data_IF_008897371087
#
_entry.id   IF_008897371087
#
_cell.length_a   1.000
_cell.length_b   1.000
_cell.length_c   1.000
_cell.angle_alpha   90.00
_cell.angle_beta   90.00
_cell.angle_gamma   90.00
#
_symmetry.space_group_name_H-M   'P 1'
#
loop_
_entity.id
_entity.type
_entity.pdbx_description
1 polymer ?
#
# COMPACT_ATOMS: atom_id res chain seq x y z
N UNK A 1 -5.28 -12.26 -1.97
CA UNK A 1 -6.46 -11.25 -2.13
C UNK A 1 -5.89 -10.39 -3.33
N UNK A 2 -7.00 -9.94 -4.44
CA UNK A 2 -6.50 -9.62 -5.63
C UNK A 2 -7.62 -8.05 -5.90
N UNK A 3 -7.71 -6.95 -6.77
CA UNK A 3 -8.03 -5.79 -6.88
C UNK A 3 -9.51 -6.19 -7.46
N UNK A 4 -10.08 -7.53 -7.73
CA UNK A 4 -11.66 -8.06 -7.79
C UNK A 4 -12.12 -8.11 -6.63
N UNK A 5 -13.70 -8.26 -6.79
CA UNK A 5 -14.35 -8.77 -5.72
C UNK A 5 -14.22 -9.99 -5.13
N UNK A 6 -13.52 -10.47 -6.06
CA UNK A 6 -13.50 -11.84 -5.67
C UNK A 6 -12.09 -12.62 -4.60
N UNK A 7 -12.19 -13.33 -3.72
CA UNK A 7 -11.55 -13.63 -3.00
C UNK A 7 -10.96 -15.03 -2.49
N UNK A 8 -9.84 -15.90 -2.75
CA UNK A 8 -9.82 -17.16 -2.37
C UNK A 8 -9.35 -17.82 -1.53
N UNK A 9 -10.13 -18.78 -0.84
CA UNK A 9 -9.47 -19.44 0.82
C UNK A 9 -8.82 -20.61 0.51
N UNK A 10 -7.57 -20.42 1.35
CA UNK A 10 -6.49 -21.52 1.39
C UNK A 10 -6.64 -21.96 2.52
N UNK A 11 -6.00 -22.89 2.73
CA UNK A 11 -5.78 -23.71 4.37
C UNK A 11 -4.01 -23.40 4.52
N UNK A 12 -3.90 -23.06 5.64
CA UNK A 12 -2.81 -22.27 5.66
C UNK A 12 -1.33 -23.52 6.31
N UNK A 13 -2.25 -24.75 6.61
CA UNK A 13 -0.81 -25.94 6.90
C UNK A 13 -0.78 -26.32 5.11
N UNK A 14 -1.57 -26.49 4.32
CA UNK A 14 -1.37 -27.66 3.16
C UNK A 14 -1.42 -26.39 2.25
N UNK A 15 -1.56 -25.19 1.94
CA UNK A 15 -1.60 -23.94 1.00
C UNK A 15 -2.66 -24.69 -0.32
N UNK A 16 -3.80 -25.61 0.03
CA UNK A 16 -4.75 -26.05 -0.67
C UNK A 16 -5.35 -25.04 -0.89
N UNK A 17 -6.16 -25.04 -2.21
CA UNK A 17 -7.08 -24.01 -2.19
C UNK A 17 -8.20 -24.63 -1.82
N UNK A 18 -9.32 -24.08 -1.11
CA UNK A 18 -10.41 -24.03 -0.28
C UNK A 18 -11.58 -23.33 -1.32
N UNK A 19 -11.36 -22.95 -1.79
CA UNK A 19 -12.48 -22.18 -3.55
C UNK A 19 -12.49 -20.27 -2.75
N UNK A 20 -13.39 -20.25 -3.77
CA UNK A 20 -13.93 -18.74 -3.30
C UNK A 20 -14.61 -18.26 -1.80
N UNK A 21 -14.31 -17.73 -1.40
CA UNK A 21 -14.43 -17.06 0.15
C UNK A 21 -15.71 -16.05 -0.50
N UNK A 22 -16.84 -15.93 0.49
CA UNK A 22 -17.80 -15.56 0.34
C UNK A 22 -18.70 -14.83 1.64
N UNK A 23 -18.59 -13.32 1.32
CA UNK A 23 -19.15 -12.35 2.43
C UNK A 23 -20.53 -12.99 2.21
N UNK A 24 -21.09 -12.45 3.81
CA UNK A 24 -22.63 -13.01 4.13
C UNK A 24 -23.20 -12.05 4.40
N UNK A 25 -22.40 -11.01 3.15
CA UNK A 25 -23.94 -10.15 3.30
C UNK A 25 -24.41 -9.38 1.68
N UNK A 26 -25.16 -8.38 1.08
CA UNK A 26 -25.58 -7.92 -0.16
C UNK A 26 -24.34 -6.50 -0.49
N UNK A 27 -23.21 -6.30 0.49
CA UNK A 27 -22.59 -5.12 -0.46
C UNK A 27 -21.68 -5.43 -1.73
N UNK A 28 -22.12 -4.96 -3.02
CA UNK A 28 -21.40 -5.15 -4.24
C UNK A 28 -20.81 -4.10 -5.20
N UNK A 29 -20.19 -4.37 -5.98
CA UNK A 29 -19.17 -3.27 -6.85
C UNK A 29 -18.08 -4.50 -7.68
N UNK A 30 -16.86 -3.95 -8.16
CA UNK A 30 -15.98 -4.18 -9.27
C UNK A 30 -14.96 -4.44 -9.05
N UNK A 31 -14.00 -3.16 -8.17
CA UNK A 31 -13.21 -3.08 -8.13
C UNK A 31 -12.77 -2.46 -6.43
N UNK A 32 -11.91 -3.15 -6.23
CA UNK A 32 -11.11 -3.03 -4.34
C UNK A 32 -10.10 -3.03 -4.46
N UNK A 33 -9.59 -2.88 -3.28
CA UNK A 33 -8.05 -2.85 -2.58
C UNK A 33 -7.67 -4.38 -2.28
N UNK A 34 -6.49 -4.71 -2.43
CA UNK A 34 -5.98 -5.79 -1.57
C UNK A 34 -4.94 -5.46 -0.36
N UNK A 35 -5.29 -4.35 0.09
CA UNK A 35 -4.66 -3.32 1.50
C UNK A 35 -5.64 -3.69 2.36
N UNK A 36 -6.54 -4.21 2.87
CA UNK A 36 -7.02 -3.55 3.79
C UNK A 36 -6.59 -2.92 4.72
N UNK A 37 -7.02 -2.15 5.58
CA UNK A 37 -6.33 -1.75 7.15
C UNK A 37 -7.39 -2.72 8.18
N UNK A 38 -6.57 -2.77 9.44
CA UNK A 38 -7.08 -3.40 10.83
C UNK A 38 -6.99 -2.48 11.95
N UNK A 39 -8.08 -1.93 12.29
CA UNK A 39 -8.51 -1.10 13.32
C UNK A 39 -8.53 -1.89 14.41
N UNK A 40 -7.08 -1.96 15.12
CA UNK A 40 -7.03 -2.59 16.87
C UNK A 40 -8.20 -2.10 18.11
N UNK A 41 -8.52 -0.89 17.65
CA UNK A 41 -9.34 -0.32 18.72
C UNK A 41 -10.59 -0.74 18.63
N UNK A 42 -11.38 -1.02 17.73
CA UNK A 42 -12.81 -1.62 16.62
C UNK A 42 -12.43 -3.18 16.39
N UNK A 43 -11.65 -3.77 16.68
CA UNK A 43 -11.06 -4.97 16.38
C UNK A 43 -11.83 -5.57 15.06
N UNK A 44 -12.01 -4.30 14.26
CA UNK A 44 -12.62 -4.31 12.76
C UNK A 44 -11.21 -4.38 11.59
N UNK A 45 -11.60 -5.32 10.62
CA UNK A 45 -11.05 -4.92 8.93
C UNK A 45 -11.67 -3.90 8.52
N UNK A 46 -11.02 -2.90 8.15
CA UNK A 46 -11.72 -1.45 7.45
C UNK A 46 -11.09 -1.74 5.44
N UNK A 47 -11.80 -1.66 4.56
CA UNK A 47 -11.64 -1.99 3.43
C UNK A 47 -12.60 -1.01 2.62
N UNK A 48 -12.34 -0.73 1.34
CA UNK A 48 -13.93 -0.12 0.58
C UNK A 48 -13.63 -1.00 -0.77
N UNK A 49 -14.84 -1.03 -1.59
CA UNK A 49 -15.57 -1.26 -2.80
C UNK A 49 -15.72 -0.53 -3.67
N UNK A 50 -15.63 -0.29 -4.82
CA UNK A 50 -15.76 0.72 -5.89
C UNK A 50 -17.24 -0.06 -6.92
N UNK A 51 -18.50 0.49 -6.81
CA UNK A 51 -19.38 -0.07 -7.86
C UNK A 51 -19.64 1.05 -8.68
N UNK A 52 -19.27 0.01 -9.70
CA UNK A 52 -19.53 1.05 -10.86
C UNK A 52 -20.98 1.56 -11.50
N UNK A 53 -21.21 2.51 -11.97
CA UNK A 53 -22.64 2.90 -12.04
C UNK A 53 -22.64 3.71 -13.25
N UNK A 54 -23.44 4.31 -13.44
CA UNK A 54 -24.09 5.98 -14.05
C UNK A 54 -23.92 6.64 -12.72
N UNK A 55 -23.95 6.48 -11.65
CA UNK A 55 -23.27 7.26 -10.70
C UNK A 55 -22.47 6.12 -9.53
N UNK A 56 -20.67 5.98 -10.26
CA UNK A 56 -20.05 5.17 -9.48
C UNK A 56 -20.50 5.49 -7.86
N UNK A 57 -19.57 4.48 -7.08
CA UNK A 57 -19.71 4.75 -5.61
C UNK A 57 -18.67 4.41 -5.11
N UNK A 58 -18.21 4.72 -4.00
CA UNK A 58 -16.89 4.20 -2.89
C UNK A 58 -17.78 3.63 -1.97
N UNK A 59 -17.66 2.53 -1.66
CA UNK A 59 -18.78 1.72 -0.62
C UNK A 59 -17.22 1.68 0.55
N UNK A 60 -17.13 2.07 1.48
CA UNK A 60 -16.48 1.65 2.77
C UNK A 60 -17.12 1.15 3.43
N UNK A 61 -16.38 -0.30 4.05
CA UNK A 61 -16.99 -0.74 4.57
C UNK A 61 -15.65 -1.64 6.15
N UNK A 62 -16.75 -2.10 7.07
CA UNK A 62 -15.74 -2.81 8.29
C UNK A 62 -16.20 -4.07 8.35
N UNK A 63 -15.01 -4.96 8.95
CA UNK A 63 -15.65 -6.33 8.76
C UNK A 63 -15.15 -6.96 10.07
N UNK A 64 -15.86 -7.48 11.40
CA UNK A 64 -15.53 -7.36 12.60
C UNK A 64 -14.73 -8.53 12.58
N UNK A 65 -13.71 -8.75 13.79
CA UNK A 65 -13.14 -10.17 13.81
C UNK A 65 -14.14 -11.19 14.24
N UNK A 66 -13.59 -12.46 12.95
CA UNK A 66 -14.15 -14.01 13.34
C UNK A 66 -15.88 -13.27 12.51
N UNK A 67 -15.69 -12.53 11.55
CA UNK A 67 -17.69 -12.80 10.97
C UNK A 67 -16.91 -12.31 9.50
N UNK A 68 -17.39 -12.68 8.44
CA UNK A 68 -17.37 -12.69 7.17
C UNK A 68 -18.94 -11.57 6.74
N UNK A 69 -19.20 -11.03 7.91
CA UNK A 69 -19.83 -9.94 6.94
C UNK A 69 -19.60 -8.44 7.23
N UNK A 70 -19.93 -7.98 5.71
CA UNK A 70 -19.67 -6.43 5.75
C UNK A 70 -20.39 -5.37 6.25
N UNK A 71 -20.12 -4.78 7.09
CA UNK A 71 -20.82 -3.37 7.45
C UNK A 71 -20.21 -2.31 6.96
N UNK A 72 -21.37 -1.57 5.98
CA UNK A 72 -21.07 -0.55 5.42
C UNK A 72 -20.73 0.78 6.31
N UNK A 73 -19.67 1.48 6.10
CA UNK A 73 -19.41 2.52 6.95
C UNK A 73 -20.16 4.28 6.42
N UNK A 74 -19.65 3.86 4.87
CA UNK A 74 -20.15 5.41 4.00
C UNK A 74 -20.04 4.85 2.41
N UNK A 75 -21.02 5.50 2.15
CA UNK A 75 -20.93 5.57 0.66
C UNK A 75 -20.79 6.32 -0.27
N UNK A 76 -19.65 6.71 -0.88
CA UNK A 76 -19.65 8.03 -1.66
C UNK A 76 -19.92 8.17 -3.17
N UNK A 77 -20.52 8.96 -3.65
CA UNK A 77 -21.07 9.00 -4.67
C UNK A 77 -19.80 9.96 -5.64
N UNK A 78 -19.82 8.81 -6.58
CA UNK A 78 -18.12 9.99 -7.66
C UNK A 78 -19.14 9.58 -9.01
N UNK A 79 -18.88 11.13 -10.20
CA UNK A 79 -18.67 11.05 -11.21
C UNK A 79 -17.88 10.25 -11.56
N UNK A 80 -16.43 10.18 -11.66
CA UNK A 80 -15.60 9.41 -12.21
C UNK A 80 -14.58 8.73 -11.30
N UNK A 81 -15.00 7.41 -10.91
CA UNK A 81 -13.86 6.78 -10.14
C UNK A 81 -12.71 6.87 -10.67
N UNK A 82 -11.80 6.99 -8.95
CA UNK A 82 -10.66 7.09 -9.51
C UNK A 82 -9.67 5.36 -9.33
N UNK A 83 -8.77 5.12 -9.97
CA UNK A 83 -7.68 3.95 -9.14
C UNK A 83 -7.00 4.12 -7.97
N UNK A 84 -7.62 3.73 -7.08
CA UNK A 84 -7.10 3.96 -5.71
C UNK A 84 -5.96 2.35 -5.65
N UNK A 85 -5.17 2.41 -5.25
CA UNK A 85 -4.33 0.70 -5.31
C UNK A 85 -4.52 0.78 -3.62
N UNK A 86 -4.51 1.49 -2.41
CA UNK A 86 -4.58 1.85 -1.06
C UNK A 86 -4.97 2.68 -0.61
N UNK A 87 -5.07 2.92 0.81
CA UNK A 87 -6.14 4.00 1.33
C UNK A 87 -5.32 3.95 2.89
N UNK A 88 -5.18 5.85 3.30
CA UNK A 88 -4.92 5.86 4.70
C UNK A 88 -5.83 5.40 5.74
N UNK A 89 -5.60 5.65 7.12
CA UNK A 89 -6.40 5.45 8.30
C UNK A 89 -5.63 6.02 9.15
N UNK A 90 -6.71 6.84 10.21
CA UNK A 90 -5.95 7.22 11.34
C UNK A 90 -6.93 6.67 12.52
N UNK A 91 -6.57 7.74 13.32
CA UNK A 91 -7.61 6.47 15.04
C UNK A 91 -9.27 6.80 14.84
N UNK A 92 -9.27 8.42 13.99
CA UNK A 92 -10.77 8.94 13.39
C UNK A 92 -11.16 8.47 12.35
N UNK A 93 -9.94 8.31 11.26
CA UNK A 93 -10.93 8.51 9.94
C UNK A 93 -10.24 8.11 8.83
N UNK A 94 -11.04 7.93 8.14
CA UNK A 94 -10.29 7.06 6.49
C UNK A 94 -10.50 7.81 5.70
N UNK A 95 -9.31 7.91 4.82
CA UNK A 95 -8.79 8.81 3.98
C UNK A 95 -8.62 7.72 2.61
N UNK A 96 -9.51 8.09 1.85
CA UNK A 96 -8.94 7.43 0.13
C UNK A 96 -8.82 8.83 -0.90
N UNK A 97 -7.34 8.52 -1.19
CA UNK A 97 -6.79 9.66 -1.76
C UNK A 97 -6.76 9.35 -3.23
N UNK A 98 -7.98 10.32 -4.08
CA UNK A 98 -8.26 10.22 -5.42
C UNK A 98 -7.12 10.51 -6.20
N UNK A 99 -6.23 10.10 -7.04
CA UNK A 99 -5.28 10.30 -7.64
C UNK A 99 -6.13 10.76 -9.04
N UNK A 100 -5.66 11.46 -10.22
CA UNK A 100 -6.65 11.94 -11.17
C UNK A 100 -5.98 10.55 -12.34
N UNK A 101 -5.86 9.42 -11.74
CA UNK A 101 -6.04 8.35 -12.67
C UNK A 101 -7.48 8.06 -13.03
N UNK A 102 -8.40 7.96 -13.70
CA UNK A 102 -9.86 7.44 -13.50
C UNK A 102 -9.90 6.50 -14.40
N UNK A 103 -10.85 5.51 -14.05
CA UNK A 103 -11.17 4.15 -14.57
C UNK A 103 -12.67 5.24 -15.72
N UNK A 104 -13.09 4.37 -17.11
CA UNK A 104 -14.34 4.58 -17.67
C UNK A 104 -14.53 3.20 -17.99
N UNK A 105 -15.81 2.80 -16.96
CA UNK A 105 -16.75 1.70 -16.50
C UNK A 105 -17.03 1.26 -18.08
N UNK A 106 -17.53 2.23 -18.82
CA UNK A 106 -18.18 2.04 -19.97
C UNK A 106 -17.70 1.11 -20.69
N UNK A 107 -16.46 1.95 -21.00
CA UNK A 107 -15.17 1.25 -22.29
C UNK A 107 -14.61 0.02 -22.01
N UNK A 108 -14.46 -0.42 -20.36
CA UNK A 108 -14.36 -1.47 -19.68
C UNK A 108 -15.39 -2.54 -20.42
N UNK A 109 -16.39 -2.08 -20.34
CA UNK A 109 -17.36 -3.05 -20.25
C UNK A 109 -17.57 -3.01 -21.95
N UNK A 110 -17.76 -2.72 -22.63
CA UNK A 110 -17.76 -2.77 -24.52
C UNK A 110 -16.57 -3.35 -25.04
N UNK A 111 -15.35 -2.95 -24.86
CA UNK A 111 -13.96 -3.30 -25.73
C UNK A 111 -13.48 -4.09 -25.49
N UNK A 112 -13.70 -5.15 -24.22
CA UNK A 112 -12.77 -6.47 -23.82
C UNK A 112 -11.51 -6.16 -23.88
N UNK A 113 -10.95 -5.05 -23.67
CA UNK A 113 -9.34 -4.31 -23.16
C UNK A 113 -9.43 -4.63 -22.04
N UNK A 114 -7.99 -5.01 -21.91
CA UNK A 114 -7.96 -5.04 -20.58
C UNK A 114 -7.95 -3.78 -19.34
N UNK A 115 -7.75 -3.76 -18.35
CA UNK A 115 -7.96 -3.63 -17.12
C UNK A 115 -7.65 -2.13 -17.43
N UNK A 116 -6.20 -1.79 -17.46
CA UNK A 116 -4.99 -1.03 -17.78
C UNK A 116 -5.16 -0.09 -18.44
N UNK A 117 -5.62 -0.39 -19.46
CA UNK A 117 -5.05 0.41 -21.13
C UNK A 117 -6.96 1.18 -20.52
N UNK A 118 -7.63 1.12 -19.59
CA UNK A 118 -8.80 1.55 -19.50
C UNK A 118 -8.32 2.51 -18.05
N UNK A 119 -7.89 3.58 -17.37
CA UNK A 119 -6.74 3.94 -16.96
C UNK A 119 -6.43 5.36 -17.45
N UNK A 120 -7.10 6.71 -17.32
CA UNK A 120 -6.50 7.81 -17.82
C UNK A 120 -6.01 8.44 -16.74
N UNK A 121 -4.69 9.51 -16.89
CA UNK A 121 -4.31 10.71 -16.45
C UNK A 121 -4.86 11.78 -16.78
N UNK A 122 -5.45 12.10 -15.97
CA UNK A 122 -6.38 13.61 -15.88
C UNK A 122 -5.60 14.63 -14.84
N UNK A 123 -4.47 15.47 -15.23
CA UNK A 123 -3.34 15.50 -13.74
C UNK A 123 -4.22 17.10 -13.81
N UNK A 124 -4.82 17.81 -14.42
CA UNK A 124 -6.10 18.83 -14.31
C UNK A 124 -6.74 18.52 -13.24
N UNK A 125 -7.24 17.26 -13.34
CA UNK A 125 -8.27 17.50 -11.86
C UNK A 125 -7.54 17.39 -10.39
N UNK A 126 -5.88 17.52 -10.02
CA UNK A 126 -5.18 17.50 -8.97
C UNK A 126 -5.35 15.83 -8.70
N UNK A 127 -4.79 16.18 -7.43
CA UNK A 127 -5.06 14.52 -6.25
C UNK A 127 -5.98 15.10 -5.17
N UNK A 128 -7.18 14.99 -5.06
CA UNK A 128 -7.94 15.42 -3.93
C UNK A 128 -7.99 13.75 -2.61
N UNK A 129 -7.93 14.14 -1.56
CA UNK A 129 -7.91 13.67 -0.22
C UNK A 129 -9.47 14.05 0.48
N UNK A 130 -10.31 12.37 0.03
CA UNK A 130 -11.53 12.51 0.69
C UNK A 130 -11.47 11.74 2.54
N UNK A 131 -11.62 12.52 3.37
CA UNK A 131 -11.57 12.53 5.00
C UNK A 131 -13.03 11.82 5.46
N UNK A 132 -12.96 11.19 5.80
CA UNK A 132 -14.34 10.18 6.58
C UNK A 132 -14.46 9.71 7.90
N UNK A 133 -14.72 9.80 8.76
CA UNK A 133 -14.94 9.73 9.92
C UNK A 133 -15.63 8.33 10.19
N UNK A 134 -15.11 7.33 11.06
CA UNK A 134 -14.89 6.31 10.91
C UNK A 134 -16.23 5.71 11.72
N UNK A 135 -16.87 6.65 12.57
CA UNK A 135 -17.67 6.46 13.30
C UNK A 135 -18.83 6.29 12.91
N UNK A 136 -19.61 8.15 12.30
CA UNK A 136 -20.64 8.13 11.50
C UNK A 136 -20.53 8.11 10.53
N UNK A 137 -19.50 7.76 9.62
CA UNK A 137 -19.85 7.51 8.15
C UNK A 137 -19.87 8.65 7.39
N UNK A 138 -19.73 10.28 8.19
CA UNK A 138 -19.79 11.41 7.05
C UNK A 138 -18.34 11.80 6.85
N UNK A 139 -18.40 12.55 5.24
CA UNK A 139 -17.25 13.23 4.89
C UNK A 139 -16.85 14.40 5.44
N UNK A 140 -15.74 14.73 6.26
CA UNK A 140 -15.41 15.69 7.48
C UNK A 140 -14.89 16.82 6.43
N UNK A 141 -14.22 16.36 5.06
CA UNK A 141 -13.39 16.86 4.54
C UNK A 141 -12.92 16.96 3.16
N UNK A 142 -12.72 17.40 2.09
CA UNK A 142 -11.94 17.20 0.64
C UNK A 142 -11.05 17.98 0.78
N UNK A 143 -9.65 17.77 0.50
CA UNK A 143 -8.13 18.03 0.39
C UNK A 143 -7.79 17.80 -0.90
N UNK A 144 -7.89 19.03 -1.66
CA UNK A 144 -7.18 19.00 -3.06
C UNK A 144 -5.69 19.67 -3.08
N UNK A 145 -5.14 18.98 -3.75
CA UNK A 145 -3.39 19.54 -4.13
C UNK A 145 -3.04 19.13 -5.61
N UNK A 146 -1.93 19.00 -5.55
CA UNK A 146 -1.14 19.13 -7.03
C UNK A 146 -1.29 17.67 -7.05
N UNK A 147 -1.04 17.82 -8.47
CA UNK A 147 -1.23 15.73 -9.25
C UNK A 147 -0.42 15.09 -8.90
N UNK A 148 -0.44 14.10 -8.29
CA UNK A 148 0.45 12.74 -7.81
C UNK A 148 -0.29 11.24 -8.06
N UNK A 149 0.66 10.31 -8.55
CA UNK A 149 -0.05 8.87 -8.38
C UNK A 149 0.59 8.30 -6.98
N UNK A 150 0.19 7.22 -6.60
CA UNK A 150 0.36 6.59 -5.76
C UNK A 150 0.11 4.74 -5.49
N UNK A 151 0.93 4.01 -5.13
CA UNK A 151 0.26 2.29 -4.97
C UNK A 151 -0.26 2.24 -3.64
N UNK A 152 1.24 2.60 -3.05
CA UNK A 152 1.02 2.52 -1.57
C UNK A 152 1.21 3.79 -0.88
N UNK A 153 0.12 3.86 0.60
CA UNK A 153 -0.02 4.74 1.48
C UNK A 153 1.43 4.02 2.44
N UNK A 154 1.72 4.87 3.53
CA UNK A 154 2.62 4.29 4.40
C UNK A 154 2.19 4.13 5.82
N UNK A 155 1.54 5.06 6.64
CA UNK A 155 0.70 5.47 7.68
C UNK A 155 -0.27 6.74 7.77
N UNK A 156 -1.01 6.71 8.58
CA UNK A 156 -1.93 8.48 8.73
C UNK A 156 -1.68 8.52 10.09
N UNK A 157 -2.26 9.21 10.62
CA UNK A 157 -2.38 9.92 11.83
C UNK A 157 -3.19 10.79 12.48
N UNK A 158 -3.35 11.44 13.29
CA UNK A 158 -3.78 12.70 14.13
C UNK A 158 -3.21 13.35 15.05
N UNK A 159 -2.92 14.86 14.64
CA UNK A 159 -1.55 15.66 15.58
C UNK A 159 -2.24 17.42 15.51
N UNK A 160 -2.20 17.76 16.36
CA UNK A 160 -2.73 19.59 16.78
C UNK A 160 -3.84 19.64 15.38
N UNK A 161 -4.61 19.20 15.11
CA UNK A 161 -6.12 19.62 14.58
C UNK A 161 -5.28 18.79 12.77
N UNK A 162 -4.88 18.69 12.83
CA UNK A 162 -4.17 17.90 11.12
C UNK A 162 -4.15 16.63 11.07
N UNK A 163 -5.35 15.98 9.82
CA UNK A 163 -4.70 14.64 9.17
C UNK A 163 -3.22 14.31 8.78
N UNK A 164 -2.50 13.66 9.09
CA UNK A 164 -0.83 13.44 8.68
C UNK A 164 -1.50 12.24 8.02
N UNK A 165 -1.02 12.18 6.68
CA UNK A 165 -0.84 11.25 5.76
C UNK A 165 0.60 10.98 5.28
N UNK A 166 1.01 9.77 5.14
CA UNK A 166 2.87 9.85 4.68
C UNK A 166 2.19 8.60 2.94
N UNK A 167 2.81 9.13 2.10
CA UNK A 167 2.80 8.01 1.01
C UNK A 167 3.77 7.66 -0.06
N UNK A 168 4.05 6.84 -0.51
CA UNK A 168 4.90 6.90 -1.52
C UNK A 168 4.47 7.30 -2.91
N UNK A 169 4.76 8.73 -3.47
CA UNK A 169 4.58 9.08 -4.61
C UNK A 169 5.11 9.05 -5.57
N UNK A 170 4.79 9.00 -7.12
CA UNK A 170 4.85 9.54 -8.29
C UNK A 170 4.67 11.01 -8.26
N UNK A 171 5.09 10.84 -9.52
CA UNK A 171 4.97 12.49 -10.25
C UNK A 171 3.72 12.29 -10.80
N UNK A 172 3.26 11.20 -11.72
CA UNK A 172 2.56 10.35 -12.64
C UNK A 172 2.24 8.66 -12.97
N UNK A 173 1.05 8.86 -13.55
CA UNK A 173 0.59 7.04 -13.25
C UNK A 173 1.88 6.48 -14.15
N UNK A 174 2.71 6.79 -14.69
CA UNK A 174 3.94 5.88 -15.75
C UNK A 174 4.63 4.73 -15.15
N UNK A 175 4.71 5.27 -13.95
CA UNK A 175 5.05 3.96 -12.93
C UNK A 175 4.52 3.01 -13.83
N UNK A 176 2.79 3.06 -13.33
CA UNK A 176 2.30 1.40 -14.25
C UNK A 176 2.57 0.80 -15.38
N UNK A 177 3.00 1.65 -16.88
CA UNK A 177 3.69 1.12 -17.60
C UNK A 177 4.81 0.47 -17.96
N UNK A 178 5.75 1.25 -16.82
CA UNK A 178 7.03 0.77 -16.92
C UNK A 178 7.00 -0.64 -15.73
N UNK A 179 6.09 -1.16 -15.09
CA UNK A 179 5.78 -2.79 -14.52
C UNK A 179 5.93 -3.43 -15.63
N UNK A 180 5.25 -3.50 -16.58
CA UNK A 180 5.14 -4.46 -17.83
C UNK A 180 6.25 -5.15 -17.91
N UNK A 181 5.98 -6.30 -18.70
CA UNK A 181 6.78 -7.21 -18.31
C UNK A 181 7.61 -7.28 -19.54
N UNK A 182 7.06 -6.66 -20.91
CA UNK A 182 8.14 -6.70 -21.58
C UNK A 182 8.96 -5.53 -21.72
N UNK A 183 8.64 -4.52 -20.63
CA UNK A 183 9.65 -3.22 -19.90
C UNK A 183 10.83 -3.77 -19.26
N UNK A 184 9.95 -4.72 -18.19
CA UNK A 184 10.92 -5.32 -17.18
C UNK A 184 12.40 -6.11 -17.78
N UNK A 185 11.99 -6.62 -18.68
CA UNK A 185 12.80 -8.18 -19.82
C UNK A 185 13.64 -6.97 -20.19
N UNK A 186 13.27 -5.87 -20.66
CA UNK A 186 14.64 -5.02 -21.64
C UNK A 186 16.10 -4.66 -20.98
N UNK A 187 16.23 -4.83 -19.18
CA UNK A 187 17.33 -4.85 -18.79
C UNK A 187 17.94 -3.03 -18.84
N UNK A 188 17.31 -2.21 -18.84
CA UNK A 188 17.55 -0.65 -18.81
C UNK A 188 16.24 -0.10 -19.12
N UNK A 189 15.56 -0.46 -18.29
CA UNK A 189 13.78 0.11 -18.20
C UNK A 189 14.25 0.86 -17.00
N UNK A 190 13.86 2.68 -17.44
CA UNK A 190 14.19 3.26 -16.56
C UNK A 190 12.64 2.96 -15.81
N UNK A 191 12.62 3.00 -14.68
CA UNK A 191 11.42 3.00 -13.13
C UNK A 191 11.71 4.00 -12.99
N UNK A 192 10.25 5.13 -12.81
CA UNK A 192 10.36 6.38 -12.11
C UNK A 192 10.22 6.16 -10.55
N UNK A 193 11.43 7.25 -10.15
CA UNK A 193 11.97 7.16 -8.61
C UNK A 193 10.91 7.76 -7.97
N UNK A 194 9.91 7.21 -6.92
CA UNK A 194 8.85 7.62 -6.60
C UNK A 194 9.79 8.44 -5.24
N UNK A 195 8.33 9.52 -4.49
CA UNK A 195 8.98 10.38 -2.96
C UNK A 195 8.22 9.71 -2.21
N UNK A 196 8.77 9.48 -1.03
CA UNK A 196 8.06 9.67 0.06
C UNK A 196 7.61 11.43 0.62
N UNK A 197 6.20 11.30 0.32
CA UNK A 197 5.82 12.57 1.12
C UNK A 197 5.01 11.98 2.15
N UNK A 198 5.16 13.76 2.78
CA UNK A 198 4.04 13.68 3.93
C UNK A 198 3.10 15.35 3.97
N UNK A 199 1.65 14.90 3.83
CA UNK A 199 0.75 15.50 3.61
C UNK A 199 0.22 15.59 4.66
N UNK A 200 -0.21 17.22 5.06
CA UNK A 200 -1.31 17.15 6.25
C UNK A 200 -2.21 18.31 6.01
N UNK A 201 -3.21 17.56 5.83
CA UNK A 201 -4.48 18.25 5.81
C UNK A 201 -5.33 18.46 7.10
N UNK A 202 -4.94 20.08 7.14
CA UNK A 202 -5.78 21.06 8.10
C UNK A 202 -6.86 21.40 8.11
N UNK A 203 -7.93 20.52 8.80
CA UNK A 203 -9.02 20.22 8.93
C UNK A 203 -9.84 21.74 9.72
N UNK A 204 -9.40 22.52 9.90
CA UNK A 204 -10.14 23.94 10.01
C UNK A 204 -10.04 24.91 9.10
N UNK A 205 -8.79 24.78 8.21
CA UNK A 205 -8.40 25.93 6.83
C UNK A 205 -8.89 25.21 5.59
N UNK A 206 -9.26 23.89 5.46
CA UNK A 206 -9.17 22.85 4.18
C UNK A 206 -8.24 23.08 3.04
N UNK A 207 -6.75 23.48 3.76
CA UNK A 207 -5.53 23.52 3.14
C UNK A 207 -4.86 22.08 3.54
N UNK A 208 -3.50 21.67 1.93
CA UNK A 208 -3.19 20.84 1.97
C UNK A 208 -1.58 21.57 1.84
N UNK A 209 -0.78 21.11 3.36
CA UNK A 209 0.75 21.10 3.35
C UNK A 209 1.52 19.79 2.46
N UNK A 210 2.21 20.35 2.05
CA UNK A 210 3.24 18.71 1.63
C UNK A 210 5.08 18.75 1.83
N UNK A 211 5.35 17.44 2.79
CA UNK A 211 6.58 17.71 3.02
C UNK A 211 6.99 16.40 2.48
N UNK A 212 8.51 17.32 1.55
CA UNK A 212 9.27 15.81 0.89
C UNK A 212 9.61 14.70 2.59
N UNK A 213 9.56 13.70 2.57
CA UNK A 213 10.26 12.58 3.85
C UNK A 213 11.57 12.18 3.42
N UNK A 214 11.21 11.97 1.87
CA UNK A 214 12.88 11.71 1.11
C UNK A 214 12.54 11.63 0.00
N UNK A 215 13.78 11.60 -1.06
CA UNK A 215 14.23 11.76 -2.31
C UNK A 215 14.60 10.13 -2.86
N UNK A 216 14.83 9.08 -2.21
CA UNK A 216 15.52 8.02 -2.53
C UNK A 216 14.28 7.55 -2.91
N UNK A 217 14.11 6.38 -3.67
CA UNK A 217 13.52 5.44 -4.03
C UNK A 217 13.21 4.82 -2.95
N UNK A 218 12.26 4.87 -2.81
CA UNK A 218 11.18 3.47 -1.62
C UNK A 218 10.02 3.28 -1.95
N UNK A 219 9.83 1.84 -2.00
CA UNK A 219 8.13 1.30 -2.55
C UNK A 219 8.19 0.41 -1.33
N UNK A 220 7.01 -0.50 -1.70
CA UNK A 220 6.50 -1.82 -0.57
C UNK A 220 7.00 -1.08 0.74
N UNK A 221 5.80 -0.21 1.00
CA UNK A 221 6.66 0.27 2.49
C UNK A 221 5.85 -0.58 3.40
N UNK A 222 6.37 -0.97 4.57
CA UNK A 222 6.36 -1.57 6.05
C UNK A 222 6.69 -0.70 7.35
N UNK A 223 6.06 -0.71 8.06
CA UNK A 223 5.96 0.32 9.54
C UNK A 223 6.11 -1.74 10.09
N UNK A 224 5.91 -1.07 11.53
CA UNK A 224 5.64 -1.64 13.29
C UNK A 224 4.14 -1.92 13.21
N UNK A 225 3.29 -2.30 11.94
CA UNK A 225 2.02 -1.98 11.86
C UNK A 225 1.11 -2.31 13.22
N UNK A 226 1.40 -2.94 14.09
CA UNK A 226 0.36 -3.14 15.15
C UNK A 226 0.60 -2.34 15.88
N UNK A 227 2.31 -1.77 16.02
CA UNK A 227 2.36 -0.84 17.38
C UNK A 227 1.47 0.68 16.77
N UNK A 228 2.06 0.90 15.56
CA UNK A 228 2.00 2.42 15.14
C UNK A 228 1.25 3.14 13.86
N UNK A 229 0.60 1.86 13.50
CA UNK A 229 -0.42 1.94 12.19
C UNK A 229 -1.43 2.93 12.82
N UNK A 230 -1.67 3.53 12.13
CA UNK A 230 -3.17 5.42 13.20
C UNK A 230 -2.20 6.63 13.87
N UNK A 231 -1.03 6.19 14.30
CA UNK A 231 -0.16 6.83 15.22
C UNK A 231 0.87 7.27 14.98
N UNK A 232 1.57 8.32 15.33
CA UNK A 232 2.87 9.12 15.36
C UNK A 232 4.01 7.60 15.64
N UNK A 233 5.10 7.81 14.31
CA UNK A 233 6.05 6.80 14.36
C UNK A 233 7.19 7.12 13.41
N UNK A 234 8.33 6.54 13.88
CA UNK A 234 9.57 6.68 13.75
C UNK A 234 10.54 6.30 11.99
N UNK A 235 9.74 4.71 11.90
CA UNK A 235 10.80 4.23 11.13
C UNK A 235 9.87 3.76 9.94
N UNK A 236 10.46 3.51 8.79
CA UNK A 236 9.48 2.99 7.48
C UNK A 236 10.76 2.03 7.29
N UNK A 237 10.23 0.75 6.47
CA UNK A 237 10.98 -0.35 5.87
C UNK A 237 10.60 -0.63 4.20
N UNK A 238 11.12 -0.95 3.91
CA UNK A 238 10.91 -0.95 1.63
C UNK A 238 12.21 -1.13 1.61
N UNK A 239 11.94 -1.90 -0.28
CA UNK A 239 12.89 -1.79 -0.96
C UNK A 239 13.24 -0.27 -1.83
N UNK A 240 14.44 -0.56 -1.98
CA UNK A 240 15.02 0.62 -2.75
C UNK A 240 15.76 0.14 -3.94
N UNK A 241 16.67 1.36 -4.91
CA UNK A 241 17.56 1.04 -5.85
C UNK A 241 18.88 1.61 -5.86
N UNK A 242 19.60 0.34 -6.15
CA UNK A 242 21.26 0.84 -5.74
C UNK A 242 21.74 1.90 -7.33
N UNK A 243 21.11 1.63 -7.81
CA UNK A 243 21.34 2.54 -9.10
C UNK A 243 20.16 2.87 -10.02
N UNK A 244 19.96 4.60 -9.44
CA UNK A 244 18.75 5.39 -9.66
C UNK A 244 18.36 4.95 -11.03
N UNK A 245 16.92 4.41 -10.81
CA UNK A 245 15.87 4.15 -11.78
C UNK A 245 16.18 2.83 -12.05
N UNK A 246 16.74 2.12 -11.20
CA UNK A 246 17.16 0.75 -11.87
C UNK A 246 15.57 -0.36 -10.69
N UNK A 247 15.98 -1.26 -11.31
CA UNK A 247 15.43 -2.72 -10.82
C UNK A 247 15.24 -2.86 -9.00
N UNK A 248 14.68 -2.31 -8.44
CA UNK A 248 15.18 -2.08 -6.64
C UNK A 248 15.88 -3.83 -6.57
N UNK A 249 16.79 -3.58 -5.65
CA UNK A 249 17.85 -4.21 -5.50
C UNK A 249 18.98 -4.36 -4.20
N UNK A 250 18.07 -3.15 -3.20
CA UNK A 250 18.15 -3.19 -1.54
C UNK A 250 17.09 -3.02 -0.94
N UNK A 251 17.14 -3.15 0.49
CA UNK A 251 16.48 -2.94 1.20
C UNK A 251 16.93 -1.58 2.03
N UNK A 252 15.72 -1.06 2.53
CA UNK A 252 15.94 0.14 3.19
C UNK A 252 15.24 0.14 4.39
N UNK A 253 15.69 0.72 5.89
CA UNK A 253 15.49 1.29 6.75
C UNK A 253 15.23 2.79 6.90
N UNK A 254 14.40 3.26 6.81
CA UNK A 254 14.09 4.58 7.14
C UNK A 254 14.30 5.17 8.22
N UNK A 255 14.77 6.46 8.69
CA UNK A 255 14.34 7.26 10.22
C UNK A 255 13.89 8.73 9.91
N UNK A 256 12.49 8.49 10.14
CA UNK A 256 11.75 9.57 10.09
C UNK A 256 12.19 10.93 10.58
N UNK A 257 12.90 11.06 11.67
CA UNK A 257 13.17 12.21 12.87
C UNK A 257 14.53 13.01 11.81
N UNK A 258 15.60 11.93 11.95
CA UNK A 258 16.52 12.32 11.38
C UNK A 258 16.95 12.46 9.77
N UNK A 259 16.03 11.39 8.84
CA UNK A 259 15.59 11.41 7.53
C UNK A 259 17.08 11.20 6.98
N UNK A 260 17.50 10.16 7.81
CA UNK A 260 18.81 9.31 7.39
C UNK A 260 18.28 7.38 6.63
N UNK A 261 18.78 7.37 5.97
CA UNK A 261 18.57 5.74 5.81
C UNK A 261 19.56 5.14 6.34
N UNK A 262 19.45 3.69 6.33
CA UNK A 262 20.18 2.39 6.69
C UNK A 262 19.98 1.46 5.44
N UNK A 263 20.59 0.66 4.94
CA UNK A 263 20.13 -0.06 3.84
C UNK A 263 21.12 -1.75 3.82
N UNK A 264 20.63 -2.75 3.68
CA UNK A 264 21.06 -3.36 2.92
C UNK A 264 21.27 -3.82 1.15
N UNK A 265 22.09 -4.45 1.18
CA UNK A 265 22.64 -4.60 -0.03
C UNK A 265 23.47 -5.73 -0.67
N UNK A 266 23.31 -6.46 -1.49
CA UNK A 266 24.32 -7.61 -2.02
C UNK A 266 24.31 -7.85 -3.47
N UNK A 267 25.27 -7.80 -4.22
CA UNK A 267 25.43 -7.40 -5.47
C UNK A 267 24.60 -8.91 -6.19
N UNK A 268 23.97 -8.96 -7.07
CA UNK A 268 23.29 -10.14 -7.87
C UNK A 268 22.40 -10.78 -6.88
N UNK A 269 21.70 -9.91 -5.86
CA UNK A 269 20.47 -10.25 -5.32
C UNK A 269 19.84 -9.13 -4.96
N UNK A 270 18.37 -9.68 -5.38
CA UNK A 270 17.25 -8.89 -5.37
C UNK A 270 16.17 -8.95 -4.79
N UNK A 271 16.24 -8.35 -3.35
CA UNK A 271 14.91 -8.36 -2.18
C UNK A 271 13.39 -7.91 -2.17
N UNK A 272 12.72 -8.79 -1.95
CA UNK A 272 11.47 -8.23 -1.84
C UNK A 272 10.63 -7.46 -0.91
N UNK A 273 9.47 -7.29 -0.62
CA UNK A 273 9.25 -6.94 0.39
C UNK A 273 9.41 -7.10 1.86
N UNK A 274 10.31 -5.95 2.84
CA UNK A 274 10.66 -6.46 3.90
C UNK A 274 9.84 -6.20 5.01
N UNK A 275 8.84 -7.34 5.31
CA UNK A 275 7.91 -7.73 6.56
C UNK A 275 8.05 -7.44 8.10
N UNK A 276 8.21 -6.52 8.29
CA UNK A 276 8.47 -6.56 10.38
C UNK A 276 7.53 -7.59 10.98
N UNK A 277 8.38 -8.12 11.71
CA UNK A 277 7.58 -8.99 12.65
C UNK A 277 8.50 -8.28 14.51
N UNK A 278 7.24 -7.78 15.30
CA UNK A 278 8.02 -7.19 15.99
C UNK A 278 8.42 -8.59 17.69
N UNK A 279 9.37 -7.94 17.94
CA UNK A 279 9.93 -8.93 19.13
C UNK A 279 8.48 -8.83 20.43
N UNK A 280 8.82 -10.07 20.98
CA UNK A 280 7.76 -10.22 22.02
C UNK A 280 8.03 -9.61 23.47
N UNK A 281 7.07 -9.03 24.18
CA UNK A 281 7.18 -8.13 24.96
C UNK A 281 7.57 -6.84 24.62
N UNK A 282 8.41 -6.17 23.52
CA UNK A 282 9.37 -5.14 23.61
C UNK A 282 8.22 -4.11 23.82
N UNK A 283 8.76 -2.65 24.31
CA UNK A 283 8.43 -1.36 24.07
C UNK A 283 9.15 -0.98 23.10
N UNK A 284 9.79 -0.86 22.35
CA UNK A 284 10.73 -0.23 21.14
C UNK A 284 10.17 -0.47 19.97
N UNK A 285 9.81 0.78 18.96
CA UNK A 285 9.57 0.43 17.90
C UNK A 285 10.01 -0.12 16.41
N UNK A 286 11.15 -0.14 16.73
CA UNK A 286 12.39 -0.95 15.67
C UNK A 286 12.91 -2.26 16.59
N UNK A 287 12.71 -3.11 17.44
CA UNK A 287 12.70 -4.41 18.40
C UNK A 287 12.15 -5.27 16.96
N UNK A 288 12.74 -6.76 17.18
CA UNK A 288 12.07 -7.17 15.74
C UNK A 288 13.10 -7.88 14.82
N UNK A 289 12.62 -8.21 14.09
CA UNK A 289 13.15 -8.49 12.58
C UNK A 289 12.52 -8.37 11.05
N UNK A 290 12.77 -7.68 10.71
CA UNK A 290 13.27 -7.93 9.07
C UNK A 290 12.98 -9.41 8.38
N UNK A 291 11.95 -9.65 7.49
CA UNK A 291 12.01 -10.95 6.62
C UNK A 291 11.23 -10.22 5.25
N UNK A 292 12.46 -10.89 4.34
CA UNK A 292 12.55 -10.48 3.10
C UNK A 292 12.97 -11.88 2.32
N UNK A 293 11.68 -12.36 1.06
CA UNK A 293 12.63 -12.98 -0.02
C UNK A 293 13.33 -12.64 -0.57
N UNK A 294 14.72 -13.32 -0.66
CA UNK A 294 15.81 -12.51 -1.88
C UNK A 294 15.84 -13.54 -3.06
N UNK A 295 16.07 -13.36 -3.97
CA UNK A 295 16.33 -13.80 -5.26
C UNK A 295 17.81 -13.74 -5.58
N UNK A 296 18.81 -14.63 -5.51
CA UNK A 296 20.18 -14.77 -6.50
C UNK A 296 20.55 -15.38 -7.16
N UNK A 297 20.80 -14.65 -7.76
CA UNK A 297 21.02 -14.34 -9.68
C UNK A 297 22.44 -15.36 -10.09
N UNK A 298 23.38 -15.30 -8.99
CA UNK A 298 24.15 -15.84 -8.95
C UNK A 298 23.83 -17.58 -8.86
N UNK A 299 23.63 -17.89 -7.94
CA UNK A 299 22.85 -19.28 -7.53
C UNK A 299 21.48 -19.77 -8.51
N UNK A 300 20.78 -18.94 -9.13
CA UNK A 300 19.29 -19.09 -9.43
C UNK A 300 18.19 -19.72 -8.20
N UNK A 301 18.71 -19.37 -6.89
CA UNK A 301 17.43 -19.72 -6.06
C UNK A 301 17.38 -18.21 -5.57
N UNK A 302 16.31 -18.59 -4.81
CA UNK A 302 15.69 -17.61 -3.43
C UNK A 302 16.08 -18.10 -2.10
N UNK A 303 16.05 -17.33 -1.18
CA UNK A 303 16.21 -17.42 0.18
C UNK A 303 15.89 -16.34 0.95
N UNK A 304 15.29 -17.00 2.43
CA UNK A 304 14.68 -15.99 2.77
C UNK A 304 15.56 -15.48 3.56
N UNK A 305 15.70 -14.14 3.68
CA UNK A 305 16.71 -13.35 4.37
C UNK A 305 15.95 -12.81 5.94
N UNK A 306 16.55 -12.40 6.73
CA UNK A 306 16.46 -12.16 8.14
C UNK A 306 17.40 -11.06 8.85
N UNK A 307 16.84 -9.83 9.11
CA UNK A 307 17.14 -8.60 9.27
C UNK A 307 16.99 -8.77 10.74
N UNK A 308 18.12 -7.96 11.71
CA UNK A 308 17.67 -7.18 12.79
C UNK A 308 17.18 -5.43 12.46
N UNK A 309 15.96 -5.90 12.62
CA UNK A 309 15.13 -4.24 12.36
C UNK A 309 16.12 -3.08 13.39
N UNK A 310 16.60 -3.17 14.14
CA UNK A 310 17.27 -2.07 15.30
C UNK A 310 18.46 -1.88 14.59
N UNK A 311 19.50 -2.45 14.45
CA UNK A 311 20.91 -2.35 13.49
C UNK A 311 20.76 -2.64 11.84
N UNK A 312 19.53 -3.00 11.52
CA UNK A 312 19.81 -3.35 10.29
C UNK A 312 20.63 -4.46 9.27
N UNK A 313 21.35 -5.03 10.57
CA UNK A 313 21.99 -6.12 9.55
C UNK A 313 21.59 -7.92 9.46
N UNK A 314 22.62 -8.52 9.13
CA UNK A 314 21.87 -9.82 8.77
C UNK A 314 21.94 -10.50 10.10
N UNK A 315 21.38 -11.13 10.45
CA UNK A 315 21.38 -12.37 11.48
C UNK A 315 21.52 -13.73 10.70
N UNK A 316 20.52 -13.92 9.43
CA UNK A 316 20.49 -15.03 9.26
C UNK A 316 19.55 -15.50 7.89
N UNK A 317 19.80 -16.45 7.00
CA UNK A 317 19.30 -17.01 5.82
C UNK A 317 18.97 -18.17 5.85
N UNK A 318 17.67 -18.75 4.83
CA UNK A 318 16.97 -19.79 4.81
C UNK A 318 17.04 -19.73 3.32
N UNK A 319 18.12 -20.80 2.62
CA UNK A 319 17.77 -21.25 1.20
C UNK A 319 16.77 -21.89 0.81
N UNK A 320 16.09 -21.91 -0.22
CA UNK A 320 15.11 -22.30 -0.94
C UNK A 320 15.73 -23.21 -1.85
N UNK A 321 14.93 -24.70 -2.37
CA UNK A 321 15.53 -25.26 -3.40
C UNK A 321 15.54 -24.73 -5.00
N UNK A 322 14.48 -23.80 -5.15
CA UNK A 322 14.54 -22.95 -6.14
C UNK A 322 14.63 -21.34 -5.89
N UNK A 323 14.46 -21.01 -7.43
CA UNK A 323 13.71 -19.19 -7.54
C UNK A 323 12.50 -19.19 -7.16
N UNK A 324 12.18 -18.07 -6.32
CA UNK A 324 10.50 -17.60 -6.04
C UNK A 324 10.77 -16.75 -7.11
N UNK A 325 9.23 -16.03 -7.90
CA UNK A 325 9.58 -15.12 -8.40
C UNK A 325 9.10 -14.14 -7.87
N UNK A 326 9.38 -12.84 -8.44
CA UNK A 326 9.05 -11.21 -8.00
C UNK A 326 7.67 -11.50 -7.31
N UNK A 327 7.72 -11.59 -6.19
CA UNK A 327 5.84 -11.05 -5.75
C UNK A 327 5.75 -9.96 -5.35
N UNK A 328 4.49 -9.45 -4.81
CA UNK A 328 3.85 -8.27 -3.91
C UNK A 328 4.08 -8.37 -2.94
N UNK A 329 3.36 -8.48 -1.92
CA UNK A 329 3.18 -8.56 -0.35
C UNK A 329 3.02 -9.72 0.08
N UNK A 330 3.23 -10.16 1.39
CA UNK A 330 3.51 -11.00 2.30
C UNK A 330 2.92 -10.58 3.94
N UNK A 331 2.01 -11.33 4.61
CA UNK A 331 1.78 -11.54 5.84
C UNK A 331 2.86 -12.75 6.63
N UNK A 332 3.25 -11.83 7.77
CA UNK A 332 3.43 -13.03 9.13
C UNK A 332 2.37 -13.04 10.22
N UNK A 333 1.77 -13.87 10.68
CA UNK A 333 0.69 -14.84 11.07
C UNK A 333 1.38 -15.72 12.33
N UNK A 334 1.32 -15.07 13.87
CA UNK A 334 1.80 -15.41 15.23
C UNK A 334 1.13 -16.68 15.14
#
# INVERSE_FOLDING_TARGET
MTETPHRVEFDLNSLNTLGRFHYRDGVTGHLTTVHPQFDYRKEQIINYITRFSLTSTYNIYGINRGSSRRQVISSIPVKQAAYMHSFGMTENFIILTEFPLFINPFRLLLTGSPFIDNLFWKPEHGTTFLVIDKNSGNMVGNFKCEPFFAFHHINGYEEMGNVIVDIVSYKDSSIIKSLCLDKLRQGNSLIPTPQMRRYYLDLASNKVTTQILSKDFVEMPRINYRRCNTRNYNYIYGISDHESNGFPNKLVKFYIKSKSLKHWYKENNFPGEPVFVTAPDTVEEDEGVILSLVLDTIKRKSYLLILDATCFSEITRAYLPFAVPFGSHGQYFE
#
